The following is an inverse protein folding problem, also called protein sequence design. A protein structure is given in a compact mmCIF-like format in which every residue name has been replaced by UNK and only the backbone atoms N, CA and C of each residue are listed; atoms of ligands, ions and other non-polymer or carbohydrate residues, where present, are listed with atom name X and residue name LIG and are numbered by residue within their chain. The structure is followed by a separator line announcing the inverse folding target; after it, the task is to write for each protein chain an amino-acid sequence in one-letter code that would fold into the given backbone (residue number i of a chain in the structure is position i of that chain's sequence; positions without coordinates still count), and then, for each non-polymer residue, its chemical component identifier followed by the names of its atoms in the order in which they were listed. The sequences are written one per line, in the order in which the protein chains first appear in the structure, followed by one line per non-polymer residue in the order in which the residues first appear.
data_IF_940270269656
#
_entry.id   IF_940270269656
#
_cell.length_a   1.000
_cell.length_b   1.000
_cell.length_c   1.000
_cell.angle_alpha   90.00
_cell.angle_beta   90.00
_cell.angle_gamma   90.00
#
_symmetry.space_group_name_H-M   'P 1'
#
loop_
_entity.id
_entity.type
_entity.pdbx_description
1 polymer ?
#
# COMPACT_ATOMS: atom_id res chain seq x y z
N UNK A 1 10.19 4.02 -3.02
CA UNK A 1 11.34 3.16 -2.29
C UNK A 1 12.25 4.87 -1.78
N UNK A 2 11.41 5.49 -1.13
CA UNK A 2 12.58 6.55 0.03
C UNK A 2 12.53 6.10 1.38
N UNK A 3 12.95 6.55 2.48
CA UNK A 3 13.84 5.79 3.15
C UNK A 3 12.42 5.15 4.06
N UNK A 4 11.41 4.83 4.70
CA UNK A 4 10.84 4.67 5.63
C UNK A 4 10.04 3.43 4.78
N UNK A 5 9.65 3.36 3.62
CA UNK A 5 9.55 1.90 2.50
C UNK A 5 10.84 1.35 1.76
N UNK A 6 12.05 1.81 2.29
CA UNK A 6 13.22 1.55 2.04
C UNK A 6 13.71 0.43 3.42
N UNK A 7 13.43 0.80 4.47
CA UNK A 7 13.85 0.34 5.88
C UNK A 7 12.70 -0.80 5.84
N UNK A 8 12.14 -1.21 4.92
CA UNK A 8 10.52 -1.99 5.38
C UNK A 8 10.69 -3.28 4.59
N UNK A 9 11.85 -2.72 3.22
CA UNK A 9 11.98 -3.35 2.15
C UNK A 9 11.42 -3.49 0.95
N UNK A 10 11.28 -2.30 0.68
CA UNK A 10 10.67 -2.13 -0.72
C UNK A 10 11.77 -2.28 -2.00
N UNK A 11 13.11 -2.44 -1.69
CA UNK A 11 13.99 -3.14 -2.95
C UNK A 11 13.28 -4.29 -3.12
N UNK A 12 13.09 -5.23 -2.22
CA UNK A 12 12.44 -6.50 -2.82
C UNK A 12 11.49 -6.80 -3.72
N UNK A 13 10.55 -5.56 -3.23
CA UNK A 13 9.17 -5.78 -3.98
C UNK A 13 9.29 -4.91 -5.31
N UNK A 14 10.58 -4.37 -5.30
CA UNK A 14 10.79 -3.62 -6.50
C UNK A 14 11.48 -4.81 -7.50
N UNK A 15 12.63 -5.41 -6.77
CA UNK A 15 13.23 -6.37 -7.72
C UNK A 15 12.37 -7.57 -8.38
N UNK A 16 11.22 -7.90 -7.37
CA UNK A 16 10.17 -8.45 -7.81
C UNK A 16 9.54 -8.03 -8.79
N UNK A 17 8.75 -7.12 -8.77
CA UNK A 17 7.89 -6.53 -9.95
C UNK A 17 9.14 -6.53 -11.41
N UNK A 18 10.37 -6.09 -11.28
CA UNK A 18 11.02 -6.10 -12.31
C UNK A 18 11.09 -7.76 -12.84
N UNK A 19 10.79 -8.82 -12.24
CA UNK A 19 11.68 -9.66 -12.37
C UNK A 19 10.13 -10.85 -12.61
N UNK A 20 9.33 -10.31 -12.44
CA UNK A 20 8.19 -10.61 -12.96
C UNK A 20 7.63 -10.75 -14.37
N UNK A 21 7.50 -9.13 -14.18
CA UNK A 21 7.09 -8.30 -15.76
C UNK A 21 8.71 -8.35 -16.50
N UNK A 22 9.59 -8.97 -16.51
CA UNK A 22 10.98 -8.51 -17.14
C UNK A 22 11.21 -7.54 -17.46
N UNK A 23 11.07 -6.17 -17.05
CA UNK A 23 11.47 -4.84 -17.38
C UNK A 23 12.13 -4.25 -16.38
N UNK A 24 13.19 -2.78 -16.77
CA UNK A 24 13.63 -2.18 -15.52
C UNK A 24 12.64 -0.96 -15.13
N UNK A 25 12.97 0.01 -14.32
CA UNK A 25 12.36 1.37 -13.79
C UNK A 25 12.57 2.29 -14.82
N UNK A 26 11.44 2.63 -15.55
CA UNK A 26 11.11 3.50 -16.40
C UNK A 26 10.28 2.89 -18.00
N UNK A 27 10.76 1.38 -18.17
CA UNK A 27 10.14 0.65 -19.28
C UNK A 27 8.33 -0.06 -19.13
N UNK A 28 8.15 -0.22 -20.13
CA UNK A 28 7.20 -0.42 -20.40
C UNK A 28 6.90 -1.99 -21.02
N UNK A 29 6.26 -3.12 -20.49
CA UNK A 29 6.02 -4.32 -20.96
C UNK A 29 5.83 -4.69 -22.03
N UNK A 30 6.38 -5.73 -22.87
CA UNK A 30 5.55 -5.99 -24.40
C UNK A 30 4.10 -5.90 -24.43
N UNK A 31 3.25 -5.94 -23.53
CA UNK A 31 2.13 -6.29 -23.96
C UNK A 31 1.36 -5.01 -23.70
N UNK A 32 1.92 -4.49 -23.29
CA UNK A 32 1.50 -2.69 -22.87
C UNK A 32 0.51 -2.72 -21.45
N UNK A 33 0.64 -3.13 -21.24
CA UNK A 33 -0.42 -3.34 -19.76
C UNK A 33 0.17 -2.99 -18.61
N UNK A 34 1.85 -2.60 -18.54
CA UNK A 34 2.31 -2.40 -17.36
C UNK A 34 3.35 -1.36 -17.38
N UNK A 35 3.78 -0.74 -16.96
CA UNK A 35 4.82 0.62 -16.86
C UNK A 35 5.41 0.67 -15.45
N UNK A 36 6.75 0.30 -15.28
CA UNK A 36 7.22 0.55 -14.02
C UNK A 36 8.05 2.19 -13.66
N UNK A 37 7.41 2.69 -12.60
CA UNK A 37 8.32 4.00 -12.65
C UNK A 37 8.64 3.62 -10.66
N UNK A 38 9.61 4.22 -10.56
CA UNK A 38 9.81 4.21 -9.16
C UNK A 38 9.50 5.95 -8.36
N UNK A 39 8.76 6.33 -7.73
CA UNK A 39 8.41 7.47 -7.15
C UNK A 39 9.03 7.74 -6.02
N UNK A 40 9.21 9.04 -5.69
CA UNK A 40 9.09 9.62 -4.34
C UNK A 40 8.07 9.09 -3.18
N UNK A 41 7.74 9.94 -1.71
CA UNK A 41 6.85 9.40 -0.82
C UNK A 41 5.55 9.73 -1.29
N UNK A 42 4.79 8.27 -1.37
CA UNK A 42 3.42 8.54 -1.31
C UNK A 42 3.08 8.61 0.04
N UNK A 43 3.26 9.04 1.12
CA UNK A 43 2.36 9.22 2.23
C UNK A 43 1.75 8.06 2.55
N UNK A 44 1.79 7.05 2.72
CA UNK A 44 1.39 5.75 3.16
C UNK A 44 2.34 5.00 4.54
N UNK A 45 3.05 5.99 4.76
CA UNK A 45 4.65 5.32 5.72
C UNK A 45 4.54 4.32 6.40
N UNK A 46 3.17 4.85 7.39
CA UNK A 46 3.26 3.45 8.19
C UNK A 46 2.63 2.06 7.68
N UNK A 47 2.13 2.06 6.29
CA UNK A 47 1.91 0.56 6.08
C UNK A 47 3.03 0.51 5.30
N UNK A 48 4.30 0.79 5.00
CA UNK A 48 5.11 0.25 4.36
C UNK A 48 5.56 -1.13 3.97
N UNK A 49 6.14 -1.61 3.24
CA UNK A 49 6.56 -1.07 1.83
C UNK A 49 4.82 -1.02 0.78
N UNK A 50 4.51 -0.18 0.27
CA UNK A 50 3.54 -0.46 -0.50
C UNK A 50 3.73 0.15 -2.08
N UNK A 51 2.70 -0.29 -3.06
CA UNK A 51 3.23 0.18 -4.26
C UNK A 51 1.82 1.06 -4.82
N UNK A 52 2.08 2.33 -5.85
CA UNK A 52 0.36 2.34 -6.56
C UNK A 52 0.12 2.11 -7.55
N UNK A 53 -0.96 1.25 -8.24
CA UNK A 53 -1.11 0.73 -9.44
C UNK A 53 -2.52 1.89 -9.42
N UNK A 54 -1.94 2.19 -10.88
CA UNK A 54 -3.40 3.98 -10.91
C UNK A 54 -3.68 4.75 -9.87
N UNK A 55 -4.84 3.86 -9.50
CA UNK A 55 -5.95 5.35 -8.11
C UNK A 55 -5.60 4.55 -7.14
N UNK A 56 -4.60 3.36 -7.18
CA UNK A 56 -5.30 2.31 -6.05
C UNK A 56 -3.82 2.05 -5.21
N UNK A 57 -3.56 2.12 -3.96
CA UNK A 57 -2.71 1.68 -2.94
C UNK A 57 -2.76 0.18 -2.65
N UNK A 58 -1.66 -0.48 -2.69
CA UNK A 58 -1.63 -1.79 -2.02
C UNK A 58 -0.41 -1.63 -1.45
N UNK A 59 -0.54 -2.13 0.39
CA UNK A 59 0.20 -1.41 1.05
C UNK A 59 0.56 -2.84 2.03
N UNK A 60 1.26 -2.67 3.39
CA UNK A 60 1.83 -3.93 3.83
C UNK A 60 2.45 -5.20 3.30
N UNK A 61 3.08 -4.92 1.85
CA UNK A 61 3.60 -5.82 0.72
C UNK A 61 4.02 -6.74 1.48
N UNK A 62 3.89 -8.06 0.98
CA UNK A 62 5.51 -9.16 1.08
C UNK A 62 5.78 -8.96 -0.92
N UNK A 63 7.06 -10.02 -0.89
CA UNK A 63 6.91 -10.29 -2.23
C UNK A 63 5.92 -11.17 -2.89
N UNK A 64 5.02 -12.33 -2.28
CA UNK A 64 3.92 -12.99 -2.41
C UNK A 64 2.85 -12.53 -2.41
N UNK A 65 2.42 -11.26 -2.08
CA UNK A 65 1.82 -10.40 -2.20
C UNK A 65 1.74 -9.75 -3.40
N UNK A 66 3.04 -9.16 -4.02
CA UNK A 66 2.89 -8.41 -4.78
C UNK A 66 3.16 -9.21 -6.23
N UNK A 67 3.96 -10.67 -5.79
CA UNK A 67 3.10 -11.46 -7.23
C UNK A 67 1.89 -11.55 -7.23
N UNK A 68 0.94 -11.80 -6.64
CA UNK A 68 -0.29 -12.37 -6.53
C UNK A 68 -1.32 -11.44 -7.17
N UNK A 69 -1.07 -9.90 -6.98
CA UNK A 69 -1.19 -8.33 -7.60
C UNK A 69 -1.24 -8.18 -8.63
N UNK A 70 0.04 -8.60 -8.80
CA UNK A 70 0.55 -8.94 -10.54
C UNK A 70 -0.07 -10.05 -11.56
N UNK A 71 -0.36 -11.05 -10.86
CA UNK A 71 -1.22 -12.17 -11.45
C UNK A 71 -2.26 -11.66 -11.85
N UNK A 72 -3.21 -11.15 -10.71
CA UNK A 72 -4.09 -10.79 -11.23
C UNK A 72 -4.74 -10.20 -11.64
N UNK A 73 -3.66 -8.47 -11.69
CA UNK A 73 -4.21 -7.73 -12.90
C UNK A 73 -4.05 -8.19 -14.51
N UNK A 74 -2.87 -8.85 -14.52
CA UNK A 74 -2.70 -9.65 -16.03
C UNK A 74 -3.97 -10.20 -16.16
N UNK A 75 -4.67 -10.89 -15.19
CA UNK A 75 -6.12 -11.78 -15.77
C UNK A 75 -6.88 -10.53 -15.56
N UNK A 76 -7.05 -9.43 -15.13
CA UNK A 76 -7.98 -8.97 -15.64
C UNK A 76 -8.77 -8.42 -14.68
N UNK A 77 -8.49 -9.32 -13.54
CA UNK A 77 -9.07 -8.92 -12.39
C UNK A 77 -8.56 -7.53 -11.51
N UNK A 78 -9.54 -6.74 -10.75
CA UNK A 78 -8.82 -6.39 -9.74
C UNK A 78 -8.59 -6.45 -8.27
N UNK A 79 -7.72 -6.42 -7.78
CA UNK A 79 -7.17 -6.64 -6.43
C UNK A 79 -7.36 -5.69 -5.50
N UNK A 80 -7.59 -6.16 -4.25
CA UNK A 80 -8.74 -5.29 -3.08
C UNK A 80 -7.74 -4.35 -2.80
N UNK A 81 -7.44 -2.53 -3.18
CA UNK A 81 -6.37 -2.18 -2.53
C UNK A 81 -6.37 -2.12 -1.07
N UNK A 82 -5.40 -1.67 -0.72
CA UNK A 82 -5.36 -1.22 1.39
C UNK A 82 -4.50 -2.22 1.69
N UNK A 83 -4.15 -3.21 3.12
CA UNK A 83 -3.29 -3.15 3.41
C UNK A 83 -2.88 -5.05 3.21
N UNK A 84 -1.89 -5.52 3.13
CA UNK A 84 -2.28 -7.13 2.86
C UNK A 84 -2.17 -8.28 4.02
N UNK A 85 -1.36 -7.09 5.22
CA UNK A 85 -0.95 -8.22 6.24
C UNK A 85 -2.43 -8.18 7.46
N UNK A 86 -3.80 -8.09 7.06
CA UNK A 86 -4.65 -8.13 8.08
C UNK A 86 -5.51 -7.52 8.75
N UNK A 87 -4.75 -6.13 8.59
CA UNK A 87 -5.38 -5.06 9.15
C UNK A 87 -5.95 -4.36 7.93
N UNK A 88 -6.95 -3.36 9.15
CA UNK A 88 -7.98 -2.34 7.46
C UNK A 88 -7.15 -1.22 7.02
N UNK A 89 -6.55 -0.38 7.90
CA UNK A 89 -5.78 1.09 7.56
C UNK A 89 -4.84 0.93 8.12
N UNK A 90 -4.61 1.91 9.24
CA UNK A 90 -3.06 2.04 9.79
C UNK A 90 -3.10 1.86 11.19
N UNK A 91 -4.54 1.04 11.83
CA UNK A 91 -4.01 0.65 13.25
C UNK A 91 -2.69 -0.25 13.28
N UNK A 92 -2.29 -0.92 14.66
CA UNK A 92 -1.43 -1.79 14.82
C UNK A 92 -2.12 -2.97 14.44
N UNK A 93 -1.36 -3.77 13.77
CA UNK A 93 -1.04 -4.88 13.30
C UNK A 93 -2.26 -5.90 14.19
N UNK A 94 -1.58 -5.57 15.77
CA UNK A 94 -2.28 -6.63 16.85
C UNK A 94 -3.03 -6.20 17.24
N UNK A 95 -4.09 -5.31 17.01
CA UNK A 95 -5.35 -4.95 17.29
C UNK A 95 -5.24 -3.56 17.95
N UNK A 96 -6.12 -3.22 18.17
CA UNK A 96 -6.77 -1.78 18.69
C UNK A 96 -6.07 -1.25 19.81
N UNK A 97 -4.91 -0.47 19.90
CA UNK A 97 -4.30 0.32 21.23
C UNK A 97 -4.68 1.63 21.60
N UNK A 98 -5.48 1.83 20.79
CA UNK A 98 -6.20 3.58 21.29
C UNK A 98 -7.77 3.77 20.31
N UNK A 99 -8.41 4.05 20.72
CA UNK A 99 -9.85 4.57 20.06
C UNK A 99 -10.87 3.55 20.58
N UNK A 100 -10.78 3.00 21.49
CA UNK A 100 -11.18 1.89 21.71
C UNK A 100 -12.60 1.55 22.31
N UNK A 101 -13.04 3.19 23.12
CA UNK A 101 -13.84 3.38 23.68
C UNK A 101 -15.06 4.06 22.50
N UNK A 102 -16.28 4.32 22.71
CA UNK A 102 -17.16 4.48 21.83
C UNK A 102 -17.01 6.55 21.90
N UNK A 103 -17.02 6.51 20.71
CA UNK A 103 -16.66 8.66 20.65
C UNK A 103 -17.40 9.07 21.43
N UNK A 104 -16.95 10.20 21.79
CA UNK A 104 -17.74 11.75 22.47
C UNK A 104 -19.40 12.08 21.35
N UNK A 105 -20.48 11.99 22.08
CA UNK A 105 -21.39 12.08 21.48
C UNK A 105 -21.06 13.79 20.93
N UNK A 106 -22.68 14.35 20.10
CA UNK A 106 -22.73 15.97 19.78
C UNK A 106 -22.62 16.63 21.00
N UNK A 107 -22.00 17.97 21.65
CA UNK A 107 -22.18 18.49 22.28
C UNK A 107 -21.04 18.51 23.64
N UNK A 108 -20.30 17.47 23.17
CA UNK A 108 -19.32 17.29 24.56
C UNK A 108 -18.32 18.26 23.60
N UNK A 109 -17.44 18.94 24.87
CA UNK A 109 -16.61 20.15 24.77
C UNK A 109 -16.92 21.62 24.03
N UNK A 110 -18.21 21.08 24.12
CA UNK A 110 -18.56 22.48 23.31
C UNK A 110 -18.76 23.52 24.62
N UNK A 111 -18.15 24.78 23.88
CA UNK A 111 -18.22 26.03 25.35
C UNK A 111 -20.05 26.51 25.38
N UNK A 112 -19.57 27.36 26.63
CA UNK A 112 -21.22 27.38 27.31
C UNK A 112 -21.88 28.99 26.07
N UNK A 113 -20.81 29.42 25.73
CA UNK A 113 -20.81 30.54 25.00
C UNK A 113 -21.12 30.68 23.56
N UNK A 114 -22.01 28.98 23.22
CA UNK A 114 -21.67 29.04 21.40
C UNK A 114 -23.44 28.22 21.38
#
# INVERSE_FOLDING_TARGET
TTTPCWLRGSDEILECVKSKLNIDVGETSSDCQFTLSEVECLGACVNAPMVQINDDYYEDLTVQDTEEILSDLKAGKKPKPGPRNGRFAAEPAKGLTSLTGEPPGPGFGVRPDL
#
